data_IF_120959530996
#
_entry.id   IF_120959530996
#
_cell.length_a   1.000
_cell.length_b   1.000
_cell.length_c   1.000
_cell.angle_alpha   90.00
_cell.angle_beta   90.00
_cell.angle_gamma   90.00
#
_symmetry.space_group_name_H-M   'P 1'
#
loop_
_entity.id
_entity.type
_entity.pdbx_description
1 polymer ?
#
# COMPACT_ATOMS: atom_id res chain seq x y z
N UNK A 1 1.55 2.98 -19.33
CA UNK A 1 1.34 1.77 -19.22
C UNK A 1 1.74 0.71 -17.97
N UNK A 2 1.49 0.29 -17.34
CA UNK A 2 2.12 -0.01 -15.96
C UNK A 2 2.65 -1.65 -16.93
N UNK A 3 3.99 -2.11 -15.58
CA UNK A 3 4.52 -2.81 -15.93
C UNK A 3 4.62 -3.80 -14.89
N UNK A 4 4.18 -4.90 -14.37
CA UNK A 4 4.15 -5.48 -13.60
C UNK A 4 5.77 -6.02 -13.06
N UNK A 5 6.30 -6.19 -11.79
CA UNK A 5 7.27 -6.66 -10.98
C UNK A 5 7.18 -7.88 -11.14
N UNK A 6 5.74 -8.50 -10.22
CA UNK A 6 5.55 -9.61 -10.22
C UNK A 6 4.42 -10.56 -10.96
N UNK A 7 4.63 -11.67 -11.71
CA UNK A 7 3.50 -12.29 -11.91
C UNK A 7 2.51 -12.36 -12.02
N UNK A 8 1.68 -12.40 -13.15
CA UNK A 8 0.21 -11.60 -12.87
C UNK A 8 -0.68 -12.98 -12.41
N UNK A 9 -0.15 -13.97 -12.38
CA UNK A 9 -1.34 -15.23 -11.97
C UNK A 9 -0.77 -15.21 -10.18
N UNK A 10 0.74 -14.63 -9.88
CA UNK A 10 0.64 -14.85 -8.57
C UNK A 10 -0.46 -13.82 -8.17
N UNK A 11 -0.28 -12.74 -8.61
CA UNK A 11 -0.86 -11.62 -8.06
C UNK A 11 -2.08 -11.87 -7.91
N UNK A 12 -2.84 -12.35 -8.75
CA UNK A 12 -4.36 -12.79 -9.30
C UNK A 12 -4.59 -14.09 -8.16
N UNK A 13 -4.00 -15.46 -8.04
CA UNK A 13 -4.01 -16.18 -6.67
C UNK A 13 -4.00 -15.34 -5.40
N UNK A 14 -2.88 -14.58 -5.18
CA UNK A 14 -3.18 -13.93 -3.75
C UNK A 14 -4.35 -13.07 -3.61
N UNK A 15 -4.85 -12.16 -4.14
CA UNK A 15 -5.65 -11.17 -3.76
C UNK A 15 -7.30 -11.81 -4.78
N UNK A 16 -7.38 -13.26 -4.58
CA UNK A 16 -8.50 -13.97 -5.48
C UNK A 16 -9.66 -13.37 -6.37
N UNK A 17 -9.03 -13.15 -7.51
CA UNK A 17 -9.30 -12.07 -8.95
C UNK A 17 -8.98 -12.89 -9.62
N UNK A 18 -9.38 -12.31 -10.81
CA UNK A 18 -8.92 -13.01 -12.55
C UNK A 18 -7.63 -12.09 -12.85
N UNK A 19 -6.68 -13.84 -13.62
CA UNK A 19 -5.65 -13.01 -14.46
C UNK A 19 -6.01 -11.83 -15.41
N UNK A 20 -7.68 -12.05 -15.88
CA UNK A 20 -7.78 -11.34 -16.77
C UNK A 20 -8.19 -10.22 -16.22
N UNK A 21 -9.06 -10.24 -15.37
CA UNK A 21 -9.06 -8.43 -14.24
C UNK A 21 -7.68 -7.54 -13.91
N UNK A 22 -6.82 -8.59 -13.52
CA UNK A 22 -5.27 -7.86 -13.05
C UNK A 22 -4.44 -7.87 -14.53
N UNK A 23 -4.63 -8.48 -15.56
CA UNK A 23 -4.23 -8.22 -16.86
C UNK A 23 -5.00 -6.34 -17.11
N UNK A 24 -5.97 -6.34 -17.01
CA UNK A 24 -6.72 -5.50 -17.75
C UNK A 24 -6.13 -4.12 -17.12
N UNK A 25 -5.38 -4.36 -15.93
CA UNK A 25 -5.18 -3.06 -14.90
C UNK A 25 -4.57 -2.39 -15.69
N UNK A 26 -3.24 -3.16 -16.15
CA UNK A 26 -1.85 -2.11 -15.80
C UNK A 26 -2.10 -1.36 -17.30
N UNK A 27 -3.44 -1.04 -18.40
CA UNK A 27 -4.09 -0.24 -18.98
C UNK A 27 -5.14 0.61 -18.93
N UNK A 28 -6.07 -0.10 -18.04
CA UNK A 28 -7.62 0.48 -17.54
C UNK A 28 -6.95 1.44 -16.50
N UNK A 29 -6.67 1.24 -15.48
CA UNK A 29 -6.17 1.46 -13.78
C UNK A 29 -4.93 1.29 -13.64
N UNK A 30 -4.30 1.47 -14.17
CA UNK A 30 -2.40 1.29 -13.67
C UNK A 30 -2.21 1.68 -12.51
N UNK A 31 -2.79 2.40 -11.74
CA UNK A 31 -2.99 3.24 -10.13
C UNK A 31 -2.96 1.84 -9.68
N UNK A 32 -4.16 1.40 -9.71
CA UNK A 32 -4.37 -0.33 -8.97
C UNK A 32 -3.68 -0.97 -9.60
N UNK A 33 -2.98 -1.48 -10.62
CA UNK A 33 -2.30 -2.41 -11.15
C UNK A 33 -0.66 -1.82 -10.50
N UNK A 34 -0.13 -0.72 -10.24
CA UNK A 34 0.65 -0.34 -9.23
C UNK A 34 0.82 -1.07 -7.81
N UNK A 35 -0.11 -0.35 -7.26
CA UNK A 35 -0.50 -0.78 -5.86
C UNK A 35 -0.56 -1.55 -5.33
N UNK A 36 -0.95 -2.93 -6.31
CA UNK A 36 -1.51 -4.13 -5.67
C UNK A 36 0.23 -4.67 -6.14
N UNK A 37 0.64 -4.47 -6.86
CA UNK A 37 2.11 -5.62 -7.45
C UNK A 37 2.89 -5.11 -6.43
N UNK A 38 3.12 -3.85 -5.63
CA UNK A 38 3.64 -3.52 -4.77
C UNK A 38 3.11 -4.02 -3.40
N UNK A 39 2.21 -3.98 -3.16
CA UNK A 39 1.31 -5.12 -1.90
C UNK A 39 1.80 -6.62 -1.89
N UNK A 40 1.85 -6.92 -3.19
CA UNK A 40 2.10 -8.66 -3.48
C UNK A 40 3.61 -8.48 -2.63
N UNK A 41 4.23 -7.67 -3.71
CA UNK A 41 6.19 -7.75 -2.99
C UNK A 41 6.53 -7.52 -1.65
N UNK A 42 5.15 -6.78 -0.48
CA UNK A 42 5.77 -6.61 0.37
C UNK A 42 5.28 -7.89 1.50
N UNK A 43 3.38 -8.29 0.85
CA UNK A 43 2.81 -9.83 1.33
C UNK A 43 3.48 -10.92 0.97
N UNK A 44 4.24 -11.47 0.16
CA UNK A 44 4.76 -12.55 -0.28
C UNK A 44 5.59 -12.44 0.44
N UNK A 45 6.82 -11.69 1.12
CA UNK A 45 7.83 -11.75 1.63
C UNK A 45 7.89 -11.94 3.28
N UNK A 46 7.43 -11.28 3.69
CA UNK A 46 6.80 -11.60 5.41
C UNK A 46 5.76 -12.23 5.75
N UNK A 47 6.14 -13.45 6.13
CA UNK A 47 4.91 -14.35 6.79
C UNK A 47 4.21 -13.36 8.22
N UNK A 48 4.81 -13.00 8.85
CA UNK A 48 3.90 -12.26 10.30
C UNK A 48 3.21 -11.01 9.61
N UNK A 49 3.39 -10.07 8.74
CA UNK A 49 2.43 -8.99 7.74
C UNK A 49 1.60 -10.10 7.26
N UNK A 50 1.35 -10.83 6.70
CA UNK A 50 0.62 -11.70 5.83
C UNK A 50 -0.18 -12.71 6.99
N UNK A 51 -0.03 -12.72 8.54
CA UNK A 51 -1.07 -12.94 9.11
C UNK A 51 -1.61 -12.09 9.73
N UNK A 52 -0.60 -10.75 9.81
CA UNK A 52 -1.44 -9.47 10.15
C UNK A 52 -2.70 -9.00 9.65
N UNK A 53 -1.89 -9.21 8.27
CA UNK A 53 -3.41 -8.84 7.37
C UNK A 53 -4.30 -9.80 7.45
N UNK A 54 -4.04 -11.33 7.30
CA UNK A 54 -5.45 -11.99 7.65
C UNK A 54 -6.47 -11.77 8.59
N UNK A 55 -5.50 -11.30 9.73
CA UNK A 55 -6.42 -10.90 10.99
C UNK A 55 -7.25 -9.84 10.87
N UNK A 56 -6.41 -8.38 10.20
CA UNK A 56 -6.97 -7.03 10.18
C UNK A 56 -8.44 -7.64 8.78
N UNK A 57 -8.12 -8.33 7.89
CA UNK A 57 -9.39 -8.48 6.95
C UNK A 57 -10.29 -9.17 7.56
N UNK A 58 -9.82 -9.90 8.92
CA UNK A 58 -11.24 -10.34 9.61
C UNK A 58 -12.17 -9.47 10.72
N UNK A 59 -11.25 -8.08 10.68
CA UNK A 59 -11.69 -7.02 11.59
C UNK A 59 -13.02 -6.29 10.58
N UNK A 60 -13.76 -5.92 10.89
CA UNK A 60 -14.72 -5.10 10.58
C UNK A 60 -14.92 -3.12 10.62
N UNK A 61 -13.40 -2.86 10.90
CA UNK A 61 -13.03 -1.68 11.36
C UNK A 61 -11.63 -1.19 10.65
N UNK A 62 -12.54 -0.07 9.38
CA UNK A 62 -11.74 0.52 8.48
C UNK A 62 -10.92 1.65 9.15
N UNK A 63 -11.61 2.10 10.04
CA UNK A 63 -10.33 2.84 11.33
C UNK A 63 -8.41 1.92 11.79
N UNK A 64 -8.82 0.78 12.17
CA UNK A 64 -7.92 0.34 13.28
C UNK A 64 -7.09 -0.23 11.39
N UNK A 65 -7.97 -0.80 10.55
CA UNK A 65 -7.20 -0.88 9.14
C UNK A 65 -6.62 0.18 8.83
N UNK A 66 -6.78 1.25 8.48
CA UNK A 66 -6.44 2.43 7.66
C UNK A 66 -5.18 3.21 9.10
N UNK A 67 -5.36 2.62 10.32
CA UNK A 67 -4.49 3.12 11.02
C UNK A 67 -3.04 2.01 11.26
N UNK A 68 -3.33 0.73 10.90
CA UNK A 68 -1.88 -0.41 11.01
C UNK A 68 -1.34 0.24 9.80
N UNK A 69 -1.81 0.83 8.96
CA UNK A 69 -1.02 1.02 7.23
C UNK A 69 -0.44 2.59 7.57
N UNK A 70 -0.60 3.46 8.88
CA UNK A 70 -0.83 4.61 9.18
C UNK A 70 -1.09 5.80 8.38
N UNK A 71 -2.41 5.14 7.74
CA UNK A 71 -3.25 5.86 6.89
C UNK A 71 -4.30 7.05 7.31
N UNK A 72 -4.78 7.83 7.10
CA UNK A 72 -5.64 8.66 7.73
C UNK A 72 -7.49 7.62 7.81
N UNK A 73 -7.26 7.21 9.00
CA UNK A 73 -8.83 6.36 9.98
C UNK A 73 -10.06 6.49 8.84
N UNK A 74 -10.31 7.67 8.32
CA UNK A 74 -11.61 7.98 7.94
C UNK A 74 -11.76 7.55 6.24
N UNK A 75 -12.18 6.75 5.77
CA UNK A 75 -12.07 6.61 4.17
C UNK A 75 -11.91 7.76 3.57
N UNK A 76 -12.97 8.51 4.44
CA UNK A 76 -13.12 9.68 3.35
C UNK A 76 -12.12 11.00 3.00
N UNK A 77 -10.66 10.75 3.99
CA UNK A 77 -9.59 11.60 3.93
C UNK A 77 -8.75 10.82 2.78
N UNK A 78 -8.99 9.43 2.11
CA UNK A 78 -8.31 8.56 1.34
C UNK A 78 -8.26 9.57 -0.22
N UNK A 79 -8.49 10.65 -0.39
CA UNK A 79 -8.66 11.47 -1.74
C UNK A 79 -7.63 10.92 -2.34
N UNK A 80 -6.91 10.98 -2.08
CA UNK A 80 -5.09 10.65 -2.79
C UNK A 80 -4.99 9.55 -3.00
N UNK A 81 -5.86 8.17 -2.74
CA UNK A 81 -5.52 6.29 -2.93
C UNK A 81 -6.14 6.08 -4.74
N UNK A 82 -6.60 7.99 -5.24
CA UNK A 82 -7.48 7.98 -6.79
C UNK A 82 -7.98 7.03 -6.86
N UNK A 83 -9.04 6.26 -6.11
CA UNK A 83 -9.85 5.12 -6.25
C UNK A 83 -11.45 6.15 -5.86
N UNK A 84 -12.24 6.18 -6.17
CA UNK A 84 -13.58 6.45 -5.96
C UNK A 84 -13.89 6.15 -4.49
N UNK A 85 -13.99 6.93 -3.32
CA UNK A 85 -14.90 6.68 -2.10
C UNK A 85 -15.43 5.18 -2.01
N UNK A 86 -16.57 5.41 -2.85
CA UNK A 86 -17.46 4.57 -2.89
C UNK A 86 -16.94 2.88 -3.60
N UNK A 87 -16.26 2.77 -3.97
CA UNK A 87 -15.92 1.53 -4.47
C UNK A 87 -14.74 1.11 -3.18
N UNK A 88 -13.88 2.15 -2.69
CA UNK A 88 -12.89 1.71 -1.78
C UNK A 88 -14.47 1.14 -0.33
N UNK A 89 -15.36 1.60 0.01
CA UNK A 89 -16.51 0.76 0.53
C UNK A 89 -16.70 0.05 0.50
N UNK A 90 -16.70 -0.03 -1.36
CA UNK A 90 -17.77 -1.66 -1.55
C UNK A 90 -16.43 -2.58 -1.49
N UNK A 91 -15.47 -1.69 -1.39
CA UNK A 91 -14.29 -3.28 -1.21
C UNK A 91 -14.07 -3.76 0.29
N UNK A 92 -13.70 -2.54 1.31
CA UNK A 92 -14.37 -3.04 2.72
C UNK A 92 -15.16 -4.18 2.92
N UNK A 93 -16.33 -3.59 2.59
CA UNK A 93 -17.45 -4.40 2.89
C UNK A 93 -17.62 -6.03 2.24
N UNK A 94 -16.97 -5.49 0.76
CA UNK A 94 -17.80 -7.14 0.11
C UNK A 94 -16.28 -8.01 -0.12
N UNK A 95 -15.16 -7.18 -0.04
CA UNK A 95 -13.90 -8.25 -0.62
C UNK A 95 -12.63 -7.37 0.47
N UNK A 96 -12.97 -7.64 2.00
CA UNK A 96 -12.03 -7.01 3.48
C UNK A 96 -10.95 -7.18 3.14
N UNK A 97 -10.23 -8.71 2.47
CA UNK A 97 -8.92 -8.91 2.30
C UNK A 97 -8.35 -8.07 1.04
N UNK A 98 -8.95 -7.80 0.06
CA UNK A 98 -8.61 -7.32 -0.81
C UNK A 98 -8.51 -5.60 -0.91
N UNK A 99 -9.53 -4.89 0.12
CA UNK A 99 -9.43 -3.60 0.85
C UNK A 99 -7.90 -3.48 1.35
N UNK A 100 -7.94 -4.28 2.81
CA UNK A 100 -6.51 -4.35 3.45
C UNK A 100 -5.51 -4.60 2.58
N UNK A 101 -5.28 -5.43 1.60
CA UNK A 101 -3.88 -5.42 0.88
C UNK A 101 -3.86 -4.20 -0.28
N UNK A 102 -5.01 -3.90 -0.76
CA UNK A 102 -5.12 -2.19 -1.28
C UNK A 102 -4.42 -1.10 -0.31
N UNK A 103 -4.68 -1.25 0.89
CA UNK A 103 -4.24 -0.61 2.24
C UNK A 103 -2.71 -0.79 2.37
N UNK A 104 -1.75 -1.69 2.58
CA UNK A 104 -0.65 -2.09 2.26
C UNK A 104 -0.29 -1.40 1.38
N UNK A 105 -0.50 -1.61 -0.50
CA UNK A 105 -0.20 -1.09 -1.43
C UNK A 105 0.06 0.63 -1.26
N UNK A 106 -1.00 1.04 -0.93
CA UNK A 106 -0.98 2.43 -0.51
C UNK A 106 0.69 3.18 0.14
N UNK A 107 0.55 2.42 1.36
CA UNK A 107 1.45 2.69 1.97
C UNK A 107 3.08 2.34 1.56
N UNK A 108 3.05 0.99 0.69
CA UNK A 108 4.17 1.02 -0.01
C UNK A 108 4.65 1.98 -0.94
N UNK A 109 3.39 2.25 -1.66
CA UNK A 109 3.69 3.85 -2.64
C UNK A 109 3.91 5.13 -2.13
N UNK A 110 3.52 5.38 -0.93
CA UNK A 110 3.77 6.35 -0.28
C UNK A 110 5.05 6.50 0.49
N UNK A 111 5.59 5.16 1.27
CA UNK A 111 7.37 5.34 0.94
C UNK A 111 8.20 4.87 0.24
N UNK A 112 8.11 4.44 -1.09
CA UNK A 112 8.56 4.72 -2.21
C UNK A 112 8.75 6.15 -2.17
N UNK A 113 7.69 7.16 -2.27
CA UNK A 113 7.73 8.48 -2.89
C UNK A 113 8.60 9.11 -2.05
N UNK A 114 8.66 8.80 -0.35
CA UNK A 114 9.07 9.04 0.35
C UNK A 114 10.48 9.01 0.42
N UNK A 115 10.90 8.39 -0.08
CA UNK A 115 12.87 8.28 -0.46
C UNK A 115 12.69 7.96 -1.73
N UNK A 116 12.10 8.32 -2.80
CA UNK A 116 11.93 8.50 -4.42
C UNK A 116 14.13 8.99 -4.64
N UNK A 117 14.36 9.72 -3.78
CA UNK A 117 15.42 10.44 -4.21
C UNK A 117 16.90 10.04 -3.15
N UNK A 118 16.89 8.85 -2.80
CA UNK A 118 17.18 8.08 -1.73
C UNK A 118 18.09 6.68 -2.28
N UNK A 119 18.98 6.43 -1.62
CA UNK A 119 19.41 4.70 -1.70
C UNK A 119 18.68 4.07 -1.58
N UNK A 120 19.11 2.73 -1.59
CA UNK A 120 18.16 1.23 -0.89
C UNK A 120 18.41 1.46 0.50
N UNK A 121 19.99 1.49 0.93
CA UNK A 121 20.57 1.29 1.94
C UNK A 121 20.24 2.12 2.82
N UNK A 122 19.59 3.47 2.30
CA UNK A 122 19.09 4.91 3.47
C UNK A 122 17.91 4.24 3.70
N UNK A 123 16.88 4.06 2.67
CA UNK A 123 15.47 3.38 3.16
C UNK A 123 15.66 2.50 4.11
N UNK A 124 16.43 1.27 3.51
CA UNK A 124 16.89 0.44 4.66
C UNK A 124 17.16 0.94 6.40
N UNK A 125 18.06 1.56 6.35
CA UNK A 125 18.65 2.42 7.24
C UNK A 125 17.50 3.03 8.39
N UNK A 126 16.61 4.11 7.77
CA UNK A 126 15.39 4.27 8.16
C UNK A 126 14.60 3.36 8.50
N UNK A 127 14.06 2.57 8.10
CA UNK A 127 12.88 1.81 7.86
C UNK A 127 13.62 0.66 9.68
N UNK A 128 14.80 0.54 9.59
CA UNK A 128 15.31 0.10 11.14
C UNK A 128 15.20 1.05 12.27
N UNK A 129 14.98 1.79 12.13
CA UNK A 129 14.36 2.94 13.17
C UNK A 129 12.84 3.54 13.22
N UNK A 130 12.28 3.66 12.26
CA UNK A 130 11.35 3.80 12.01
C UNK A 130 10.49 2.95 11.23
N UNK A 131 8.92 3.03 12.00
CA UNK A 131 7.89 1.83 11.68
C UNK A 131 7.79 2.52 10.16
N UNK A 132 7.05 1.21 9.59
CA UNK A 132 7.11 2.04 8.43
C UNK A 132 5.53 2.77 7.79
N UNK A 133 4.25 2.48 9.05
CA UNK A 133 3.28 3.14 9.46
C UNK A 133 3.80 5.23 9.92
N UNK A 134 4.83 5.52 10.62
CA UNK A 134 5.34 6.31 11.22
C UNK A 134 6.14 7.25 10.18
N UNK A 135 6.54 6.41 8.92
CA UNK A 135 7.45 7.11 7.46
C UNK A 135 5.78 7.43 6.50
N UNK A 136 4.61 6.77 6.90
CA UNK A 136 3.56 7.15 6.02
C UNK A 136 2.78 8.71 6.48
N UNK A 137 2.82 8.47 7.99
CA UNK A 137 2.35 9.45 9.04
C UNK A 137 2.94 10.79 8.69
N UNK A 138 4.67 10.58 8.77
CA UNK A 138 5.21 11.65 8.29
C UNK A 138 5.18 12.37 7.00
N UNK A 139 5.15 11.39 5.86
CA UNK A 139 4.84 12.09 4.74
C UNK A 139 3.94 12.44 4.37
N UNK A 140 2.34 11.77 4.91
CA UNK A 140 1.61 12.88 5.11
C UNK A 140 1.12 14.42 5.67
N UNK A 141 1.50 13.86 6.68
CA UNK A 141 1.88 15.66 7.21
C UNK A 141 2.66 16.96 6.69
N UNK A 142 3.52 16.30 5.76
CA UNK A 142 4.96 16.78 5.22
C UNK A 142 4.94 16.57 4.09
N UNK A 143 5.17 16.10 3.39
CA UNK A 143 6.02 15.57 2.18
C UNK A 143 7.39 16.10 1.48
N UNK A 144 7.11 17.45 1.61
CA UNK A 144 8.00 18.29 1.14
C UNK A 144 9.42 18.03 2.43
N UNK A 145 8.86 18.24 3.50
CA UNK A 145 9.54 18.29 4.89
C UNK A 145 10.40 16.78 5.31
N UNK A 146 9.56 15.84 4.99
CA UNK A 146 10.46 14.71 4.97
C UNK A 146 11.40 14.19 3.91
N UNK A 147 10.91 14.55 2.82
CA UNK A 147 11.70 14.35 1.70
C UNK A 147 13.21 15.11 1.73
N UNK A 148 12.97 16.16 2.43
CA UNK A 148 14.15 17.27 2.76
C UNK A 148 14.87 16.92 3.57
N UNK A 149 14.37 16.43 4.76
CA UNK A 149 14.85 15.80 5.74
C UNK A 149 15.82 14.03 5.93
N UNK A 150 15.04 13.44 4.98
CA UNK A 150 15.83 12.44 4.21
C UNK A 150 17.00 12.48 3.61
N UNK A 151 16.83 13.48 2.73
CA UNK A 151 17.98 13.92 1.65
C UNK A 151 19.21 14.43 2.99
N UNK A 152 19.47 15.30 4.13
CA UNK A 152 20.27 15.54 4.58
C UNK A 152 20.75 14.47 5.30
N UNK A 153 20.63 13.44 6.14
CA UNK A 153 20.70 12.59 6.81
C UNK A 153 21.69 11.39 6.13
N UNK A 154 22.93 12.24 6.31
CA UNK A 154 24.55 11.89 5.96
C UNK A 154 24.52 10.35 6.57
#
# INVERSE_FOLDING_TARGET
>A
MYTYINPISDIANAFSVSETLVSSWQKTKPHIAETMDLSFSSYSDDNTLRKAIELLSSDHNIATINAFFGLPESINKLEFANVPIITLRTWFKEKPFFYTCFMLGLQQKIINLAFKDSSEEKKSSVLKSLLANEVVELYLASPRGLTKLLAVLE
#
